data_IF_751309867864
#
_entry.id   IF_751309867864
#
_cell.length_a   1.000
_cell.length_b   1.000
_cell.length_c   1.000
_cell.angle_alpha   90.00
_cell.angle_beta   90.00
_cell.angle_gamma   90.00
#
_symmetry.space_group_name_H-M   'P 1'
#
loop_
_entity.id
_entity.type
_entity.pdbx_description
1 polymer ?
#
# COMPACT_ATOMS: atom_id res chain seq x y z
N UNK A 1 12.92 -5.25 3.99
CA UNK A 1 14.21 -4.70 4.76
C UNK A 1 14.18 -3.13 3.63
N UNK A 2 14.01 -3.15 2.56
CA UNK A 2 14.03 -1.96 1.82
C UNK A 2 13.35 -0.60 2.62
N UNK A 3 11.83 -1.00 3.42
CA UNK A 3 11.38 -0.38 3.73
C UNK A 3 11.51 0.69 4.46
N UNK A 4 12.66 0.57 5.46
CA UNK A 4 13.39 1.60 6.62
C UNK A 4 14.16 2.61 6.05
N UNK A 5 14.90 2.21 4.98
CA UNK A 5 15.69 3.35 4.12
C UNK A 5 15.17 3.97 3.65
N UNK A 6 13.87 3.60 2.86
CA UNK A 6 12.77 4.58 2.23
C UNK A 6 12.04 5.44 3.04
N UNK A 7 11.74 4.71 4.28
CA UNK A 7 11.17 5.72 5.40
C UNK A 7 12.16 6.93 5.85
N UNK A 8 13.00 7.00 5.99
CA UNK A 8 14.57 8.12 6.19
C UNK A 8 14.48 8.73 4.89
N UNK A 9 14.54 8.22 3.83
CA UNK A 9 14.97 9.09 2.88
C UNK A 9 13.44 9.82 2.53
N UNK A 10 12.47 9.37 2.70
CA UNK A 10 11.11 10.23 2.77
C UNK A 10 11.10 10.96 3.58
N UNK A 11 11.73 10.85 4.77
CA UNK A 11 11.56 12.14 6.04
C UNK A 11 12.70 13.25 5.63
N UNK A 12 13.60 12.90 4.75
CA UNK A 12 14.37 13.59 4.45
C UNK A 12 14.33 14.27 3.45
N UNK A 13 13.28 13.93 2.35
CA UNK A 13 12.79 14.79 1.53
C UNK A 13 11.84 15.95 2.03
N UNK A 14 10.76 15.12 3.13
CA UNK A 14 9.94 16.57 3.38
C UNK A 14 10.63 17.69 3.97
N UNK A 15 11.45 16.70 4.99
CA UNK A 15 11.85 18.71 5.83
C UNK A 15 12.68 19.44 4.34
N UNK A 16 13.28 18.67 3.15
CA UNK A 16 14.29 19.34 2.49
C UNK A 16 12.88 20.53 1.54
N UNK A 17 11.96 19.92 1.21
CA UNK A 17 10.40 20.53 0.51
C UNK A 17 10.10 21.54 1.70
N UNK A 18 9.92 21.46 3.22
CA UNK A 18 9.65 22.02 3.95
C UNK A 18 10.51 23.64 3.98
N UNK A 19 11.91 23.25 4.07
CA UNK A 19 12.94 24.30 3.84
C UNK A 19 12.64 25.24 2.53
N UNK A 20 12.07 24.08 1.71
CA UNK A 20 12.61 24.94 0.23
C UNK A 20 10.80 25.56 0.28
N UNK A 21 9.89 25.38 0.92
CA UNK A 21 8.47 26.50 0.54
C UNK A 21 9.10 27.58 1.27
N UNK A 22 9.53 27.22 3.07
CA UNK A 22 9.78 28.64 3.85
C UNK A 22 10.45 29.31 3.11
N UNK A 23 11.54 28.92 1.93
CA UNK A 23 12.50 30.10 1.41
C UNK A 23 12.22 30.48 0.39
N UNK A 24 10.21 29.72 -0.23
CA UNK A 24 9.72 30.34 -1.15
C UNK A 24 8.19 31.51 -0.48
N UNK A 25 8.18 31.30 0.76
CA UNK A 25 7.40 32.02 1.37
C UNK A 25 7.96 33.15 1.78
N UNK A 26 9.14 33.40 2.32
CA UNK A 26 9.56 34.73 2.67
C UNK A 26 10.16 35.34 1.54
N UNK A 27 10.74 35.03 0.18
CA UNK A 27 11.31 35.71 -0.67
C UNK A 27 13.29 35.28 -1.07
N UNK A 28 13.72 34.40 0.48
CA UNK A 28 14.79 33.86 0.52
C UNK A 28 15.51 33.51 -0.44
N UNK A 29 15.09 33.05 -1.40
CA UNK A 29 15.78 32.34 -2.38
C UNK A 29 16.54 33.19 -3.56
N UNK A 30 18.07 32.85 -3.24
CA UNK A 30 19.16 33.36 -4.27
C UNK A 30 18.80 33.55 -5.54
N UNK A 31 18.97 34.66 -5.45
CA UNK A 31 18.97 34.88 -7.38
C UNK A 31 19.55 34.05 -8.44
N UNK A 32 20.89 33.56 -8.10
CA UNK A 32 21.90 32.94 -8.55
C UNK A 32 21.29 31.42 -8.24
N UNK A 33 20.39 31.18 -7.60
CA UNK A 33 19.98 29.96 -7.72
C UNK A 33 18.51 29.83 -8.53
N UNK A 34 18.07 30.69 -8.22
CA UNK A 34 16.45 30.70 -9.21
C UNK A 34 16.81 30.12 -10.66
N UNK A 35 17.55 30.44 -11.41
CA UNK A 35 17.99 29.71 -12.42
C UNK A 35 18.26 27.98 -12.78
N UNK A 36 18.93 27.87 -11.75
CA UNK A 36 19.17 26.17 -11.09
C UNK A 36 18.27 25.49 -11.16
N UNK A 37 17.65 26.20 -9.48
CA UNK A 37 16.06 25.89 -9.41
C UNK A 37 14.92 25.04 -9.99
N UNK A 38 14.45 26.42 -11.07
CA UNK A 38 13.66 26.39 -12.20
C UNK A 38 14.13 25.38 -13.61
N UNK A 39 15.54 25.09 -13.94
CA UNK A 39 15.90 24.04 -14.51
C UNK A 39 16.45 22.58 -13.94
N UNK A 40 16.22 22.56 -12.86
CA UNK A 40 16.11 20.97 -12.30
C UNK A 40 14.72 20.49 -12.29
N UNK A 41 13.64 21.70 -11.93
CA UNK A 41 12.15 21.14 -12.18
C UNK A 41 12.01 20.97 -13.70
N UNK A 42 12.15 22.16 -14.28
CA UNK A 42 12.09 21.89 -15.59
C UNK A 42 12.17 20.88 -16.50
N UNK A 43 13.65 20.33 -15.62
CA UNK A 43 14.03 18.53 -16.19
C UNK A 43 13.56 17.59 -15.55
N UNK A 44 12.81 17.45 -14.59
CA UNK A 44 11.95 16.88 -13.88
C UNK A 44 10.98 16.82 -14.99
N UNK A 45 9.90 17.15 -14.73
CA UNK A 45 8.92 17.68 -15.53
C UNK A 45 9.12 17.07 -17.23
N UNK A 46 10.12 17.43 -17.56
CA UNK A 46 10.53 16.98 -18.76
C UNK A 46 10.72 15.46 -18.96
N UNK A 47 11.37 15.07 -18.36
CA UNK A 47 11.70 13.71 -18.15
C UNK A 47 10.40 12.76 -17.61
N UNK A 48 9.39 13.37 -16.85
CA UNK A 48 8.28 12.55 -16.85
C UNK A 48 7.50 12.73 -17.87
N UNK A 49 7.39 13.81 -18.57
CA UNK A 49 7.10 13.64 -19.63
C UNK A 49 7.43 13.04 -21.14
N UNK A 50 8.58 12.83 -21.59
CA UNK A 50 9.32 12.36 -21.81
C UNK A 50 9.08 10.69 -22.05
N UNK A 51 9.25 10.15 -20.59
CA UNK A 51 8.80 8.77 -20.21
C UNK A 51 7.68 8.21 -20.61
N UNK A 52 6.45 8.85 -20.33
CA UNK A 52 4.98 9.26 -20.54
C UNK A 52 4.93 8.81 -22.06
N UNK A 53 5.57 9.60 -23.03
CA UNK A 53 5.24 9.95 -24.35
C UNK A 53 6.31 8.42 -24.82
N UNK A 54 7.21 8.02 -24.48
CA UNK A 54 8.11 6.90 -24.82
C UNK A 54 7.43 5.40 -24.28
N UNK A 55 6.77 5.55 -22.97
CA UNK A 55 6.35 4.06 -23.11
C UNK A 55 4.76 4.20 -23.03
N UNK A 56 4.06 4.84 -24.12
CA UNK A 56 2.97 4.97 -24.75
C UNK A 56 3.32 4.83 -25.99
N UNK A 57 4.34 5.20 -26.74
CA UNK A 57 4.40 5.16 -28.12
C UNK A 57 5.60 3.82 -27.74
N UNK A 58 6.20 3.10 -27.06
CA UNK A 58 6.54 1.63 -26.84
C UNK A 58 5.68 0.46 -26.72
N UNK A 59 4.59 0.84 -26.11
CA UNK A 59 3.53 -0.25 -25.82
C UNK A 59 2.46 0.05 -26.42
N UNK A 60 2.37 0.93 -27.63
CA UNK A 60 1.26 1.47 -27.76
C UNK A 60 -0.16 1.51 -27.27
N UNK A 61 0.23 1.41 -25.49
CA UNK A 61 -1.21 1.89 -24.47
C UNK A 61 -0.84 3.17 -24.11
N UNK A 62 -1.77 3.67 -23.62
CA UNK A 62 -1.92 4.78 -23.34
C UNK A 62 -2.40 4.85 -21.83
N UNK A 63 -1.88 4.82 -21.16
CA UNK A 63 -2.23 4.54 -19.61
C UNK A 63 -2.33 5.85 -18.99
N UNK A 64 -3.99 6.15 -18.08
CA UNK A 64 -4.56 7.84 -17.78
C UNK A 64 -3.64 8.34 -16.23
N UNK A 65 -2.93 7.34 -15.75
CA UNK A 65 -1.94 7.42 -15.11
C UNK A 65 -0.73 8.08 -15.06
N UNK A 66 0.44 7.60 -15.77
CA UNK A 66 1.66 8.27 -16.36
C UNK A 66 1.20 9.77 -17.33
N UNK A 67 -0.01 10.10 -17.71
CA UNK A 67 -0.60 11.07 -18.34
C UNK A 67 -0.99 12.34 -17.45
N UNK A 68 -1.71 11.57 -15.90
CA UNK A 68 -2.07 12.39 -15.15
C UNK A 68 -0.50 13.37 -14.29
N UNK A 69 0.30 12.41 -14.03
CA UNK A 69 1.42 12.90 -13.48
C UNK A 69 2.56 13.28 -14.35
N UNK A 70 2.63 12.89 -15.42
CA UNK A 70 3.21 14.11 -16.69
C UNK A 70 2.47 15.58 -16.57
N UNK A 71 1.45 15.39 -16.72
CA UNK A 71 0.48 16.50 -16.55
C UNK A 71 0.98 17.69 -15.26
N UNK A 72 0.73 17.09 -14.49
CA UNK A 72 0.95 17.61 -13.01
C UNK A 72 1.92 18.10 -12.64
N UNK A 73 3.17 17.19 -12.99
CA UNK A 73 4.59 17.83 -12.84
C UNK A 73 4.91 19.10 -13.74
N UNK A 74 4.52 18.86 -15.23
CA UNK A 74 4.52 20.08 -15.74
C UNK A 74 4.12 21.63 -15.44
N UNK A 75 2.64 21.39 -14.48
CA UNK A 75 2.05 22.46 -14.02
C UNK A 75 2.55 23.10 -12.33
N UNK A 76 3.38 21.97 -12.15
CA UNK A 76 4.35 22.10 -10.86
C UNK A 76 5.27 23.22 -11.46
N UNK A 77 6.19 22.79 -12.17
CA UNK A 77 7.47 23.43 -12.88
C UNK A 77 6.61 24.81 -13.78
N UNK A 78 5.88 24.92 -14.34
CA UNK A 78 5.59 25.80 -14.56
C UNK A 78 5.25 26.82 -13.68
N UNK A 79 4.09 26.39 -12.38
CA UNK A 79 3.64 27.45 -11.06
C UNK A 79 4.76 27.99 -10.38
N UNK A 80 5.37 26.67 -10.12
CA UNK A 80 6.89 27.34 -9.73
C UNK A 80 8.22 27.77 -10.22
N UNK A 81 7.89 28.03 -11.85
CA UNK A 81 8.16 28.99 -12.28
C UNK A 81 8.13 30.17 -12.19
N UNK A 82 6.78 30.63 -11.94
CA UNK A 82 6.13 31.74 -11.82
C UNK A 82 6.72 32.12 -10.22
N UNK A 83 6.33 31.50 -9.45
CA UNK A 83 6.73 31.59 -7.99
C UNK A 83 7.97 32.27 -8.04
N UNK A 84 8.89 31.45 -8.71
CA UNK A 84 10.35 32.14 -8.34
C UNK A 84 10.53 33.38 -8.84
N UNK A 85 9.39 33.58 -9.87
CA UNK A 85 10.14 34.70 -10.58
C UNK A 85 9.22 36.16 -9.89
N UNK A 86 8.87 35.63 -8.61
CA UNK A 86 8.15 37.13 -8.11
C UNK A 86 6.55 37.33 -8.91
N UNK A 87 6.62 36.55 -9.88
CA UNK A 87 5.10 36.81 -10.50
C UNK A 87 4.05 36.09 -10.27
N UNK A 88 4.33 35.77 -9.11
CA UNK A 88 3.25 34.88 -7.79
C UNK A 88 3.32 35.72 -6.45
N UNK A 89 2.60 36.70 -5.46
CA UNK A 89 2.91 36.76 -4.24
C UNK A 89 2.96 35.16 -2.97
N UNK A 90 3.40 35.30 -2.51
CA UNK A 90 3.96 33.69 -1.66
C UNK A 90 2.68 33.29 -1.46
N UNK A 91 1.24 33.61 -1.59
CA UNK A 91 0.29 32.81 -0.89
C UNK A 91 -0.45 32.26 -1.91
N UNK A 92 -0.30 32.61 -3.05
CA UNK A 92 -0.88 32.38 -4.21
C UNK A 92 -0.13 31.17 -4.60
N UNK A 93 1.37 31.00 -4.41
CA UNK A 93 2.37 29.74 -4.66
C UNK A 93 1.93 28.68 -3.80
N UNK A 94 1.70 28.91 -2.54
CA UNK A 94 1.58 28.02 -1.80
C UNK A 94 0.20 27.59 -1.90
N UNK A 95 -1.13 28.14 -2.25
CA UNK A 95 -2.19 27.47 -2.30
C UNK A 95 -1.84 26.88 -3.72
N UNK A 96 -1.46 27.17 -4.85
CA UNK A 96 -1.34 26.42 -5.85
C UNK A 96 -0.33 24.70 -5.42
N UNK A 97 0.65 25.09 -4.48
CA UNK A 97 1.61 23.85 -4.43
C UNK A 97 0.48 22.87 -3.33
N UNK A 98 0.16 23.49 -2.52
CA UNK A 98 -0.91 22.58 -1.94
C UNK A 98 -1.93 22.15 -2.31
N UNK A 99 -2.57 22.82 -3.57
CA UNK A 99 -3.71 22.09 -4.12
C UNK A 99 -3.11 21.28 -5.53
N UNK A 100 -1.64 21.25 -6.05
CA UNK A 100 -1.30 20.18 -7.21
C UNK A 100 -0.79 19.30 -6.21
N UNK A 101 -0.32 19.37 -4.73
CA UNK A 101 -0.02 17.90 -3.63
C UNK A 101 -1.46 17.03 -3.38
N UNK A 102 -2.41 17.66 -3.37
CA UNK A 102 -4.01 17.42 -2.79
C UNK A 102 -4.46 17.23 -4.21
N UNK A 103 -4.15 17.33 -5.02
CA UNK A 103 -4.51 16.58 -6.44
C UNK A 103 -4.29 15.39 -7.02
N UNK A 104 -2.71 15.25 -6.93
CA UNK A 104 -1.76 14.61 -6.66
C UNK A 104 -1.89 13.39 -5.98
N UNK A 105 -1.58 13.77 -4.74
CA UNK A 105 -1.90 12.76 -3.52
C UNK A 105 -3.66 12.01 -3.45
N UNK A 106 -4.26 12.69 -3.83
CA UNK A 106 -5.92 12.39 -3.71
C UNK A 106 -6.64 11.50 -5.12
N UNK A 107 -6.06 11.91 -6.17
CA UNK A 107 -6.44 11.46 -7.90
C UNK A 107 -5.95 10.00 -7.49
N UNK A 108 -3.89 10.00 -6.91
CA UNK A 108 -3.46 8.69 -7.01
C UNK A 108 -4.84 7.53 -6.32
N UNK A 109 -4.61 7.78 -5.09
CA UNK A 109 -5.74 7.35 -3.58
C UNK A 109 -6.94 6.94 -4.39
N UNK A 110 -7.26 8.11 -5.06
CA UNK A 110 -9.18 7.70 -5.47
C UNK A 110 -8.96 6.19 -6.36
N UNK A 111 -7.77 6.35 -7.12
CA UNK A 111 -7.88 5.33 -8.02
C UNK A 111 -7.45 3.79 -7.84
N UNK A 112 -6.81 3.89 -6.29
CA UNK A 112 -6.43 2.54 -5.78
C UNK A 112 -7.91 2.38 -4.92
N UNK A 113 -7.98 2.78 -4.87
CA UNK A 113 -9.75 2.67 -4.07
C UNK A 113 -11.07 2.00 -4.78
N UNK A 114 -10.99 0.74 -5.44
CA UNK A 114 -12.29 0.43 -5.41
C UNK A 114 -13.45 -0.10 -4.29
N UNK A 115 -14.50 0.83 -4.23
CA UNK A 115 -15.36 0.61 -3.50
C UNK A 115 -16.39 -0.86 -4.03
N UNK A 116 -16.77 -1.45 -3.04
CA UNK A 116 -17.18 -3.12 -3.46
C UNK A 116 -18.59 -3.32 -2.19
N UNK A 117 -20.12 -3.11 -2.86
CA UNK A 117 -21.01 -3.24 -1.88
C UNK A 117 -20.30 -4.36 -1.06
N UNK A 118 -21.09 -4.45 0.10
CA UNK A 118 -20.90 -5.03 1.73
C UNK A 118 -21.32 -6.55 1.18
N UNK A 119 -22.49 -6.55 1.05
CA UNK A 119 -23.00 -7.91 0.34
C UNK A 119 -21.99 -8.62 -0.40
N UNK A 120 -21.33 -8.00 -1.41
CA UNK A 120 -20.76 -8.82 -2.34
C UNK A 120 -19.63 -9.03 -1.48
N UNK A 121 -18.54 -8.13 -0.49
CA UNK A 121 -17.43 -8.71 0.09
C UNK A 121 -18.32 -9.69 0.91
N UNK A 122 -18.96 -9.08 1.72
CA UNK A 122 -19.38 -10.41 3.09
C UNK A 122 -19.94 -11.82 3.00
N UNK A 123 -20.68 -11.43 1.47
CA UNK A 123 -21.25 -13.11 0.69
C UNK A 123 -20.14 -13.51 0.33
N UNK A 124 -18.71 -13.09 0.01
CA UNK A 124 -17.28 -14.19 -0.19
C UNK A 124 -17.28 -15.28 0.80
N UNK A 125 -17.42 -16.48 0.19
CA UNK A 125 -17.94 -17.83 1.41
C UNK A 125 -18.72 -17.47 2.52
N UNK A 126 -19.41 -17.30 2.58
CA UNK A 126 -20.84 -16.79 3.59
C UNK A 126 -21.53 -17.69 4.03
N UNK A 127 -21.56 -19.32 3.10
CA UNK A 127 -22.02 -20.25 3.32
C UNK A 127 -21.69 -21.15 3.78
N UNK A 128 -19.95 -21.00 3.94
CA UNK A 128 -19.04 -21.54 4.94
C UNK A 128 -19.21 -21.10 6.03
N UNK A 129 -18.91 -19.84 6.09
CA UNK A 129 -19.47 -19.08 7.40
C UNK A 129 -19.81 -18.91 8.02
N UNK A 130 -21.62 -19.17 7.71
CA UNK A 130 -22.99 -18.91 8.42
C UNK A 130 -22.79 -20.78 9.23
N UNK A 131 -22.58 -21.63 8.25
CA UNK A 131 -22.34 -22.91 8.58
C UNK A 131 -21.55 -23.56 9.92
N UNK A 132 -20.29 -22.21 9.91
CA UNK A 132 -19.73 -22.53 11.01
C UNK A 132 -19.94 -21.97 12.29
N UNK A 133 -20.36 -20.88 11.86
CA UNK A 133 -21.05 -19.81 13.15
C UNK A 133 -21.94 -20.55 13.75
N UNK A 134 -23.36 -21.04 13.39
CA UNK A 134 -23.94 -21.98 13.65
C UNK A 134 -23.97 -23.14 14.71
N UNK A 135 -21.98 -23.56 14.59
CA UNK A 135 -21.95 -24.47 15.61
C UNK A 135 -21.76 -24.41 16.95
N UNK A 136 -22.27 -25.09 17.85
CA UNK A 136 -21.75 -24.88 19.17
C UNK A 136 -20.51 -24.70 20.26
N UNK A 137 -20.56 -23.84 21.11
CA UNK A 137 -19.16 -23.80 21.65
C UNK A 137 -17.72 -22.66 21.19
N UNK A 138 -17.27 -22.20 21.93
CA UNK A 138 -16.25 -21.88 21.63
C UNK A 138 -15.15 -22.11 20.83
N UNK A 139 -14.66 -22.12 19.56
CA UNK A 139 -13.53 -22.88 18.82
C UNK A 139 -12.89 -21.79 17.86
N UNK A 140 -11.79 -22.27 17.28
CA UNK A 140 -11.04 -21.43 16.22
C UNK A 140 -11.53 -22.27 15.15
N UNK A 141 -11.15 -21.56 13.69
CA UNK A 141 -10.66 -22.00 12.11
C UNK A 141 -9.75 -21.87 11.97
N UNK A 142 -9.08 -23.00 11.20
CA UNK A 142 -7.68 -22.92 10.48
C UNK A 142 -7.95 -22.68 8.60
N UNK A 143 -7.54 -21.60 8.09
CA UNK A 143 -8.19 -21.63 6.86
C UNK A 143 -6.61 -21.29 5.73
N UNK A 144 -5.72 -22.36 5.69
CA UNK A 144 -4.49 -22.15 5.26
C UNK A 144 -4.10 -21.83 4.07
N UNK A 145 -5.81 -22.15 2.90
CA UNK A 145 -5.59 -21.40 1.40
C UNK A 145 -6.45 -19.89 1.52
N UNK A 146 -6.90 -19.60 2.54
CA UNK A 146 -7.36 -18.39 2.58
C UNK A 146 -8.91 -18.19 2.06
N UNK A 147 -9.51 -19.56 2.17
CA UNK A 147 -10.88 -19.38 1.88
C UNK A 147 -11.74 -19.18 2.81
N UNK A 148 -11.26 -19.13 3.87
CA UNK A 148 -12.28 -18.22 4.82
C UNK A 148 -11.73 -16.67 4.77
N UNK A 149 -12.18 -15.67 4.43
CA UNK A 149 -11.62 -14.36 4.35
C UNK A 149 -11.83 -14.11 5.87
N UNK A 150 -10.80 -13.07 6.44
CA UNK A 150 -10.80 -12.81 7.54
C UNK A 150 -11.91 -11.60 7.77
N UNK A 151 -12.12 -10.87 6.99
CA UNK A 151 -13.35 -9.96 6.54
C UNK A 151 -14.60 -10.74 7.02
N UNK A 152 -15.16 -12.02 6.17
CA UNK A 152 -15.93 -12.85 6.16
C UNK A 152 -16.12 -13.30 7.77
N UNK A 153 -15.02 -14.28 8.27
CA UNK A 153 -14.72 -14.63 9.67
C UNK A 153 -15.18 -13.80 10.66
N UNK A 154 -14.41 -12.37 10.29
CA UNK A 154 -15.14 -11.34 11.32
C UNK A 154 -16.95 -11.02 11.09
N UNK A 155 -17.15 -10.89 10.66
CA UNK A 155 -18.98 -10.95 10.49
C UNK A 155 -19.45 -11.68 11.03
N UNK A 156 -19.15 -12.65 10.66
CA UNK A 156 -20.06 -14.27 11.29
C UNK A 156 -19.62 -14.38 12.33
N UNK A 157 -18.45 -13.45 13.28
CA UNK A 157 -18.25 -13.60 15.01
C UNK A 157 -16.99 -14.87 15.03
N UNK A 158 -16.90 -15.83 13.77
CA UNK A 158 -15.77 -16.50 13.80
C UNK A 158 -14.52 -16.37 14.59
N UNK A 159 -13.27 -17.04 15.30
CA UNK A 159 -11.78 -16.81 15.92
C UNK A 159 -11.04 -17.27 14.40
N UNK A 160 -10.20 -17.18 13.89
CA UNK A 160 -9.12 -17.80 13.08
C UNK A 160 -8.19 -17.95 13.84
N UNK A 161 -7.15 -18.96 13.65
CA UNK A 161 -5.92 -19.66 14.36
C UNK A 161 -4.78 -18.93 13.03
N UNK A 162 -5.38 -18.18 12.09
CA UNK A 162 -4.62 -17.83 11.05
C UNK A 162 -4.72 -16.45 10.45
N UNK A 163 -3.47 -15.91 9.54
CA UNK A 163 -4.63 -14.67 9.25
C UNK A 163 -3.04 -13.61 8.66
N UNK A 164 -3.66 -12.48 8.14
CA UNK A 164 -2.20 -11.44 7.52
C UNK A 164 -2.15 -11.23 9.62
N UNK A 165 -1.10 -10.84 9.70
CA UNK A 165 -0.70 -10.08 11.25
C UNK A 165 0.63 -9.40 10.98
N UNK A 166 0.77 -8.12 10.77
CA UNK A 166 2.02 -7.82 10.69
C UNK A 166 3.12 -7.63 12.05
N UNK A 167 2.12 -7.66 13.21
CA UNK A 167 3.01 -8.08 14.64
C UNK A 167 2.54 -9.62 15.45
N UNK A 168 3.81 -10.47 14.65
CA UNK A 168 3.66 -11.54 14.97
C UNK A 168 5.12 -11.67 16.40
N UNK A 169 4.22 -12.41 17.39
CA UNK A 169 5.19 -13.28 18.30
C UNK A 169 5.95 -14.18 17.87
N UNK A 170 7.01 -14.03 18.09
CA UNK A 170 7.92 -15.41 17.46
C UNK A 170 7.63 -16.44 18.07
N UNK A 171 7.37 -16.72 19.32
CA UNK A 171 6.64 -17.98 19.64
C UNK A 171 5.41 -18.45 19.30
N UNK A 172 4.39 -17.79 19.05
CA UNK A 172 3.27 -18.26 17.95
C UNK A 172 3.67 -18.63 16.98
N UNK A 173 4.45 -17.39 15.73
CA UNK A 173 4.74 -18.22 14.83
C UNK A 173 5.47 -18.99 14.69
N UNK A 174 6.53 -20.03 15.66
CA UNK A 174 7.14 -21.01 15.74
C UNK A 174 6.03 -22.33 16.07
N UNK A 175 4.95 -21.79 16.63
CA UNK A 175 4.16 -22.61 16.91
C UNK A 175 3.49 -23.16 15.92
N UNK A 176 2.88 -22.09 15.02
CA UNK A 176 2.07 -22.38 13.80
C UNK A 176 3.19 -23.27 12.29
N UNK A 177 4.19 -22.99 12.53
CA UNK A 177 5.45 -23.44 12.06
C UNK A 177 4.98 -25.12 12.40
N UNK A 178 5.30 -25.27 13.21
CA UNK A 178 5.14 -26.53 13.45
C UNK A 178 3.49 -27.32 13.49
N UNK A 179 2.32 -26.71 13.70
CA UNK A 179 0.87 -26.93 13.78
C UNK A 179 0.29 -26.91 12.04
N UNK A 180 1.01 -26.14 11.89
CA UNK A 180 0.38 -25.99 9.95
C UNK A 180 1.57 -26.95 8.69
N UNK A 181 2.86 -27.41 9.40
CA UNK A 181 3.68 -28.38 8.90
C UNK A 181 4.65 -27.35 7.99
N UNK A 182 3.78 -25.90 7.68
CA UNK A 182 4.71 -24.85 6.98
C UNK A 182 5.75 -24.13 7.48
N UNK A 183 7.23 -24.43 6.87
CA UNK A 183 8.54 -24.13 7.64
C UNK A 183 8.53 -22.19 7.76
N UNK A 184 9.17 -21.90 8.63
CA UNK A 184 9.45 -19.99 8.71
C UNK A 184 10.89 -20.21 7.88
N UNK A 185 10.98 -19.45 7.46
CA UNK A 185 12.11 -18.68 6.39
C UNK A 185 12.32 -17.49 6.54
N UNK A 186 12.16 -16.72 7.44
CA UNK A 186 11.98 -15.30 7.83
C UNK A 186 10.89 -14.92 8.57
N UNK A 187 10.93 -13.56 8.51
CA UNK A 187 9.67 -12.70 9.22
C UNK A 187 8.64 -12.65 7.75
N UNK A 188 7.38 -13.12 8.50
CA UNK A 188 6.10 -12.39 7.47
C UNK A 188 4.96 -12.28 8.23
N UNK A 189 4.42 -11.40 7.16
CA UNK A 189 3.09 -10.57 7.89
C UNK A 189 1.88 -11.95 7.52
N UNK A 190 2.25 -12.89 6.91
CA UNK A 190 0.93 -14.17 7.15
C UNK A 190 1.34 -14.61 7.66
N UNK A 191 0.26 -15.44 8.71
CA UNK A 191 0.48 -16.58 9.48
C UNK A 191 -0.23 -17.87 8.72
N UNK A 192 0.16 -19.48 8.48
CA UNK A 192 1.51 -19.19 7.90
C UNK A 192 2.32 -18.54 6.50
N UNK A 193 3.72 -18.84 6.54
CA UNK A 193 4.37 -17.81 5.53
C UNK A 193 3.41 -18.17 4.02
N UNK A 194 3.59 -17.48 3.35
CA UNK A 194 3.28 -17.94 1.82
C UNK A 194 4.30 -17.79 1.05
N UNK A 195 5.37 -18.61 0.13
CA UNK A 195 6.61 -18.28 -0.75
C UNK A 195 6.59 -17.80 -1.35
N UNK A 196 5.81 -17.70 -2.49
CA UNK A 196 4.91 -16.94 -3.55
C UNK A 196 4.34 -16.08 -3.60
N UNK A 197 3.52 -15.94 -2.43
CA UNK A 197 2.22 -14.40 -2.17
C UNK A 197 1.25 -15.00 -2.82
N UNK A 198 0.75 -16.09 -3.50
CA UNK A 198 -0.12 -17.01 -3.68
C UNK A 198 -1.18 -18.04 -2.07
N UNK A 199 -1.48 -17.70 -1.67
CA UNK A 199 -2.54 -18.24 -0.85
C UNK A 199 -3.18 -19.53 -1.05
N UNK A 200 -3.48 -19.74 -2.23
CA UNK A 200 -4.10 -21.18 -3.28
C UNK A 200 -3.23 -21.81 -3.24
N UNK A 201 -2.52 -21.92 -3.68
CA UNK A 201 -1.01 -22.54 -3.90
C UNK A 201 -0.09 -23.33 -3.22
N UNK A 202 0.30 -21.89 -2.41
CA UNK A 202 1.64 -22.39 -1.90
C UNK A 202 1.57 -23.36 -0.40
N UNK A 203 0.18 -23.10 0.23
CA UNK A 203 0.43 -24.19 1.28
C UNK A 203 -0.12 -25.09 0.79
N UNK A 204 -1.03 -25.61 -0.31
CA UNK A 204 -1.74 -26.52 -0.80
C UNK A 204 -1.24 -28.22 -0.44
N UNK A 205 0.26 -28.31 -0.68
CA UNK A 205 1.19 -29.55 -0.12
C UNK A 205 1.60 -30.10 1.39
N UNK A 206 1.43 -29.11 2.40
CA UNK A 206 1.59 -29.22 3.82
C UNK A 206 0.24 -30.12 4.47
N UNK A 207 0.88 -30.89 5.47
CA UNK A 207 -0.90 -31.30 6.16
C UNK A 207 -0.81 -30.77 7.40
N UNK A 208 -1.43 -30.36 7.99
CA UNK A 208 -1.54 -29.76 9.44
C UNK A 208 -1.93 -30.46 10.63
N UNK A 209 -0.76 -30.63 11.30
CA UNK A 209 -1.18 -31.24 12.76
C UNK A 209 -2.03 -31.35 13.37
N UNK A 210 -3.03 -31.65 13.53
CA UNK A 210 -4.17 -31.81 14.17
C UNK A 210 -4.11 -31.85 15.82
N UNK A 211 -3.49 -32.89 16.42
CA UNK A 211 -3.19 -32.48 17.65
C UNK A 211 -2.48 -30.97 18.66
N UNK A 212 -1.64 -30.59 17.73
CA UNK A 212 -1.35 -29.44 17.54
C UNK A 212 -2.15 -28.25 17.47
N UNK A 213 -2.72 -27.88 15.90
CA UNK A 213 -4.45 -27.06 15.71
C UNK A 213 -5.09 -27.14 17.36
N UNK A 214 -5.78 -28.92 17.70
CA UNK A 214 -6.18 -29.05 18.87
C UNK A 214 -5.92 -27.56 20.45
N UNK A 215 -4.33 -27.83 20.51
CA UNK A 215 -4.12 -26.99 21.61
C UNK A 215 -4.33 -25.51 21.54
N UNK A 216 -4.63 -24.87 20.36
CA UNK A 216 -5.06 -23.51 19.75
C UNK A 216 -6.80 -23.66 19.87
N UNK A 217 -7.46 -24.63 20.11
CA UNK A 217 -8.60 -25.05 20.24
C UNK A 217 -9.18 -24.19 18.46
N UNK A 218 -8.56 -25.26 17.85
CA UNK A 218 -8.81 -25.08 16.16
C UNK A 218 -9.71 -26.46 16.34
N UNK A 219 -10.99 -26.68 15.85
CA UNK A 219 -11.68 -27.48 15.25
C UNK A 219 -11.88 -27.63 14.40
N UNK A 220 -11.87 -26.25 12.98
CA UNK A 220 -11.81 -27.07 11.54
C UNK A 220 -11.16 -26.43 10.92
N UNK A 221 -11.00 -27.54 10.05
CA UNK A 221 -9.88 -26.61 8.89
C UNK A 221 -11.01 -26.34 7.91
N UNK A 222 -10.45 -25.25 6.69
CA UNK A 222 -11.50 -24.72 6.29
C UNK A 222 -10.33 -24.45 5.01
N UNK A 223 -10.52 -25.32 3.55
CA UNK A 223 -9.86 -25.61 2.79
C UNK A 223 -10.36 -25.24 1.39
#
# INVERSE_FOLDING_TARGET
MPSRALFLFGMALIVLAAHGLDALLHGEVPAGRVRAVSLGVTALAAAAVLLTLGGGALTGHWESAPLWSAALWTAVALGLGFALRERWPPQTAFVFLLGALLLDGGGYVLRQVTFRPARQVIQQQGELAAYLSAQPGRFRVYSPSYSLPQQTAAFYGLELADGVNPLQISGYAQFMAQASGVPLTGYSVTLPPFASGDPAHDNAAFTPDACKLGLLNVRFVAS
#
